data_IF_005633367873
#
_entry.id   IF_005633367873
#
_cell.length_a   1.000
_cell.length_b   1.000
_cell.length_c   1.000
_cell.angle_alpha   90.00
_cell.angle_beta   90.00
_cell.angle_gamma   90.00
#
_symmetry.space_group_name_H-M   'P 1'
#
loop_
_entity.id
_entity.type
_entity.pdbx_description
1 polymer ?
#
# COMPACT_ATOMS: atom_id res chain seq x y z
N UNK A 1 -5.20 -24.82 20.38
CA UNK A 1 -5.42 -23.57 20.14
C UNK A 1 -3.91 -22.41 20.00
N UNK A 2 -2.86 -22.78 19.75
CA UNK A 2 -1.43 -22.18 19.56
C UNK A 2 -1.62 -21.91 17.85
N UNK A 3 -2.18 -21.75 17.12
CA UNK A 3 -2.30 -21.51 15.87
C UNK A 3 -2.52 -20.12 15.71
N UNK A 4 -3.79 -19.53 16.99
CA UNK A 4 -4.33 -18.35 16.44
C UNK A 4 -3.09 -16.89 17.22
N UNK A 5 -2.56 -17.83 17.46
CA UNK A 5 -1.52 -16.44 18.86
C UNK A 5 0.19 -16.23 17.57
N UNK A 6 0.03 -17.00 16.51
CA UNK A 6 1.16 -16.84 15.09
C UNK A 6 0.65 -15.81 13.83
N UNK A 7 -0.77 -15.53 14.20
CA UNK A 7 -1.22 -14.47 12.90
C UNK A 7 -1.39 -13.19 13.80
N UNK A 8 -1.38 -13.09 15.03
CA UNK A 8 -0.92 -11.87 15.81
C UNK A 8 0.48 -11.25 15.73
N UNK A 9 1.00 -10.02 15.85
CA UNK A 9 2.19 -9.08 15.65
C UNK A 9 2.95 -10.13 16.60
N UNK A 10 4.43 -9.75 17.02
CA UNK A 10 5.35 -9.18 16.38
C UNK A 10 5.73 -9.18 15.16
N UNK A 11 5.23 -8.44 14.23
CA UNK A 11 6.07 -8.04 12.46
C UNK A 11 7.36 -8.36 12.17
N UNK A 12 7.71 -9.14 11.19
CA UNK A 12 9.09 -8.96 11.17
C UNK A 12 9.23 -7.81 9.82
N UNK A 13 10.34 -7.22 9.78
CA UNK A 13 10.66 -6.13 9.27
C UNK A 13 10.32 -5.90 7.77
N UNK A 14 10.77 -7.03 7.12
CA UNK A 14 10.49 -7.50 5.99
C UNK A 14 8.88 -7.67 5.88
N UNK A 15 8.25 -8.34 6.27
CA UNK A 15 6.48 -8.27 6.13
C UNK A 15 6.00 -7.08 6.10
N UNK A 16 6.26 -5.98 6.84
CA UNK A 16 5.58 -4.53 7.03
C UNK A 16 6.43 -3.44 5.56
N UNK A 17 7.85 -3.77 5.38
CA UNK A 17 8.03 -3.43 4.14
C UNK A 17 7.62 -4.06 2.92
N UNK A 18 6.96 -5.31 2.53
CA UNK A 18 6.40 -5.54 1.76
C UNK A 18 5.36 -5.14 1.74
N UNK A 19 4.37 -5.07 2.80
CA UNK A 19 2.84 -4.72 2.88
C UNK A 19 2.88 -3.27 2.54
N UNK A 20 2.78 -2.41 3.64
CA UNK A 20 3.18 -0.66 3.26
C UNK A 20 4.11 -0.29 1.74
N UNK A 21 5.42 -1.20 1.45
CA UNK A 21 5.72 -1.21 0.21
C UNK A 21 4.36 -1.15 -1.24
N UNK A 22 3.84 -2.40 -1.57
CA UNK A 22 2.56 -2.52 -2.08
C UNK A 22 1.40 -1.61 -1.50
N UNK A 23 1.08 -1.17 -1.03
CA UNK A 23 0.23 -0.03 -0.48
C UNK A 23 0.09 1.00 -0.97
N UNK A 24 1.83 1.66 -0.66
CA UNK A 24 2.53 2.89 -1.30
C UNK A 24 2.17 2.60 -2.67
N UNK A 25 2.76 1.58 -3.73
CA UNK A 25 2.68 1.65 -5.16
C UNK A 25 0.92 1.64 -5.77
N UNK A 26 0.04 0.92 -4.73
CA UNK A 26 -1.05 0.71 -5.15
C UNK A 26 -1.75 2.17 -4.79
N UNK A 27 -2.02 2.42 -4.03
CA UNK A 27 -2.39 3.37 -3.65
C UNK A 27 -2.12 5.07 -4.34
N UNK A 28 -0.55 4.81 -4.47
CA UNK A 28 -0.13 5.89 -5.39
C UNK A 28 -1.08 6.02 -6.98
N UNK A 29 -0.86 4.75 -7.49
CA UNK A 29 -1.48 4.40 -8.83
C UNK A 29 -3.02 4.60 -9.42
N UNK A 30 -3.72 4.25 -7.78
CA UNK A 30 -5.26 4.57 -7.84
C UNK A 30 -5.59 5.85 -7.38
N UNK A 31 -4.49 7.14 -7.09
CA UNK A 31 -4.92 8.10 -6.52
C UNK A 31 -4.74 8.85 -7.98
N UNK A 32 -3.55 8.17 -8.53
CA UNK A 32 -2.98 9.12 -9.99
C UNK A 32 -3.93 8.90 -11.57
N UNK A 33 -4.64 7.85 -11.13
CA UNK A 33 -6.11 7.89 -12.37
C UNK A 33 -7.16 8.20 -11.76
N UNK A 34 -7.61 8.59 -10.45
CA UNK A 34 -8.62 8.97 -9.96
C UNK A 34 -8.59 10.56 -9.66
N UNK A 35 -7.49 11.44 -10.00
CA UNK A 35 -6.67 12.69 -10.21
C UNK A 35 -7.05 13.03 -11.31
N UNK A 36 -6.80 12.21 -12.37
CA UNK A 36 -6.99 12.30 -13.91
C UNK A 36 -8.41 12.58 -14.16
N UNK A 37 -9.57 11.61 -14.01
CA UNK A 37 -10.37 11.49 -14.61
C UNK A 37 -11.56 12.63 -13.27
N UNK A 38 -10.60 12.90 -12.25
CA UNK A 38 -11.41 14.09 -11.71
C UNK A 38 -11.09 15.65 -12.25
N UNK A 39 -10.07 15.36 -12.65
CA UNK A 39 -9.44 16.95 -13.44
C UNK A 39 -10.17 16.90 -14.90
N UNK A 40 -10.60 15.96 -15.34
CA UNK A 40 -11.14 16.06 -16.95
C UNK A 40 -12.60 16.43 -16.29
N UNK A 41 -13.50 15.92 -15.52
CA UNK A 41 -14.89 15.70 -15.12
C UNK A 41 -14.99 16.98 -14.64
N UNK A 42 -14.31 17.39 -14.00
CA UNK A 42 -14.35 18.92 -13.47
C UNK A 42 -14.38 20.35 -14.18
N UNK A 43 -13.80 19.63 -15.82
CA UNK A 43 -13.40 20.82 -16.78
C UNK A 43 -14.92 20.17 -18.42
N UNK A 44 -15.16 19.03 -17.92
CA UNK A 44 -16.29 18.77 -19.32
C UNK A 44 -17.95 18.56 -18.31
N UNK A 45 -17.87 18.34 -17.17
CA UNK A 45 -19.35 18.26 -17.05
C UNK A 45 -20.26 19.94 -16.65
N UNK A 46 -19.49 20.84 -16.18
CA UNK A 46 -20.03 21.68 -16.39
C UNK A 46 -20.55 22.20 -17.93
N UNK A 47 -19.69 22.32 -18.88
CA UNK A 47 -20.08 22.65 -19.85
C UNK A 47 -21.37 21.24 -21.08
N UNK A 48 -21.22 20.16 -20.24
CA UNK A 48 -21.87 19.08 -20.98
C UNK A 48 -23.36 19.46 -20.17
N UNK A 49 -23.59 19.74 -18.65
CA UNK A 49 -24.47 20.18 -18.19
C UNK A 49 -25.25 21.83 -18.62
N UNK A 50 -24.74 22.52 -19.41
CA UNK A 50 -25.31 23.20 -19.84
C UNK A 50 -25.93 22.68 -21.28
N UNK A 51 -25.14 22.42 -22.17
CA UNK A 51 -25.81 21.26 -23.65
C UNK A 51 -26.62 20.71 -23.02
N UNK A 52 -26.99 20.02 -22.11
CA UNK A 52 -28.07 19.52 -21.71
C UNK A 52 -29.30 19.83 -21.18
N UNK A 53 -29.12 21.23 -20.54
CA UNK A 53 -30.30 22.01 -20.29
C UNK A 53 -30.81 22.31 -21.34
N UNK A 54 -29.62 22.75 -22.11
CA UNK A 54 -30.31 24.20 -23.24
C UNK A 54 -31.23 22.58 -24.79
N UNK A 55 -30.45 21.70 -24.71
CA UNK A 55 -30.77 20.94 -25.22
C UNK A 55 -32.34 20.51 -25.36
N UNK A 56 -32.66 20.59 -24.02
CA UNK A 56 -33.94 20.57 -22.80
C UNK A 56 -35.04 21.81 -23.21
N UNK A 57 -34.26 22.81 -23.33
CA UNK A 57 -35.06 24.01 -23.77
C UNK A 57 -35.65 23.93 -25.03
N UNK A 58 -34.62 23.58 -25.70
CA UNK A 58 -34.98 23.24 -27.06
C UNK A 58 -36.12 22.45 -27.86
N UNK A 59 -35.95 21.42 -26.81
CA UNK A 59 -37.66 20.49 -27.15
C UNK A 59 -36.83 19.42 -28.35
N UNK A 60 -35.18 19.23 -28.52
CA UNK A 60 -35.08 18.61 -29.78
C UNK A 60 -34.22 17.84 -29.09
N UNK A 61 -33.68 16.20 -29.36
CA UNK A 61 -35.17 15.56 -29.45
C UNK A 61 -36.21 15.47 -28.80
N UNK A 62 -37.24 15.50 -29.20
CA UNK A 62 -38.64 15.50 -28.48
C UNK A 62 -38.72 14.48 -26.93
N UNK A 63 -37.65 13.56 -27.16
CA UNK A 63 -37.46 12.31 -25.90
C UNK A 63 -36.14 12.77 -25.35
N UNK A 64 -35.62 13.51 -25.40
CA UNK A 64 -34.65 14.41 -24.62
C UNK A 64 -34.77 14.51 -22.59
N UNK A 65 -34.81 13.54 -22.16
CA UNK A 65 -35.00 13.62 -20.78
C UNK A 65 -33.56 14.11 -19.96
N UNK A 66 -33.70 14.92 -19.36
CA UNK A 66 -32.51 15.24 -18.39
C UNK A 66 -33.47 15.66 -16.93
N UNK A 67 -33.07 15.19 -16.06
CA UNK A 67 -33.44 15.34 -14.33
C UNK A 67 -32.83 15.82 -13.35
N UNK A 68 -32.82 16.15 -12.72
CA UNK A 68 -32.13 16.29 -11.48
C UNK A 68 -31.35 15.18 -10.95
N UNK A 69 -32.39 13.75 -11.05
CA UNK A 69 -31.63 12.47 -10.35
C UNK A 69 -30.64 12.27 -11.24
N UNK A 70 -30.83 12.35 -12.47
CA UNK A 70 -29.16 11.97 -13.40
C UNK A 70 -27.96 12.89 -13.23
N UNK A 71 -28.70 14.28 -12.75
CA UNK A 71 -27.46 15.32 -12.27
C UNK A 71 -26.59 14.95 -11.30
N UNK A 72 -27.58 14.35 -10.40
CA UNK A 72 -27.13 14.05 -8.82
C UNK A 72 -26.39 12.60 -9.06
N UNK A 73 -26.76 11.86 -9.59
CA UNK A 73 -25.81 10.65 -10.04
C UNK A 73 -24.13 11.43 -11.04
N UNK A 74 -24.11 12.06 -11.57
CA UNK A 74 -22.83 12.56 -12.18
C UNK A 74 -22.56 12.84 -11.29
N UNK A 75 -22.96 14.02 -10.42
CA UNK A 75 -22.24 14.96 -9.24
C UNK A 75 -21.35 13.95 -8.28
N UNK A 76 -22.48 12.71 -7.81
CA UNK A 76 -21.94 11.71 -6.99
C UNK A 76 -20.72 10.87 -7.80
N UNK A 77 -20.28 10.24 -9.11
CA UNK A 77 -19.73 10.34 -9.85
C UNK A 77 -17.91 10.94 -9.75
N UNK A 78 -18.17 12.27 -9.55
CA UNK A 78 -17.27 13.45 -9.07
C UNK A 78 -17.07 13.32 -7.24
N UNK A 79 -17.79 13.17 -6.80
CA UNK A 79 -17.74 12.58 -5.37
C UNK A 79 -16.72 11.34 -4.80
N UNK A 80 -17.49 10.57 -5.20
CA UNK A 80 -16.57 8.74 -5.78
C UNK A 80 -14.91 9.19 -5.59
N UNK A 81 -14.30 9.56 -6.90
CA UNK A 81 -13.58 10.12 -7.52
C UNK A 81 -12.42 10.74 -6.47
N UNK A 82 -13.10 11.48 -5.59
CA UNK A 82 -12.32 13.03 -4.70
C UNK A 82 -12.17 11.82 -3.34
N UNK A 83 -13.36 10.77 -3.24
CA UNK A 83 -13.11 10.07 -1.71
C UNK A 83 -12.08 8.82 -1.90
N UNK A 84 -11.88 8.38 -2.83
CA UNK A 84 -10.77 7.63 -3.46
C UNK A 84 -9.53 7.99 -3.15
N UNK A 85 -9.39 8.95 -4.08
CA UNK A 85 -8.23 9.89 -3.97
C UNK A 85 -8.05 10.08 -2.61
N UNK A 86 -8.58 10.45 -1.38
CA UNK A 86 -8.42 10.93 -0.23
C UNK A 86 -7.82 10.15 0.64
N UNK A 87 -8.90 8.55 0.32
CA UNK A 87 -8.43 7.40 1.08
C UNK A 87 -7.41 6.90 0.89
N UNK A 88 -6.66 6.78 -0.40
CA UNK A 88 -6.15 6.52 -1.06
C UNK A 88 -4.73 7.60 -0.27
N UNK A 89 -4.48 8.66 -0.55
CA UNK A 89 -3.79 9.85 0.63
C UNK A 89 -3.59 9.67 2.03
N UNK A 90 -4.23 9.14 2.30
CA UNK A 90 -4.50 8.84 4.39
C UNK A 90 -3.62 7.53 4.28
N UNK A 91 -3.89 6.32 3.15
CA UNK A 91 -3.42 5.08 3.73
C UNK A 91 -1.61 5.58 2.69
N UNK A 92 -1.20 5.95 1.95
CA UNK A 92 -0.05 6.58 1.28
C UNK A 92 0.82 6.83 3.16
N UNK A 93 0.27 7.68 3.17
CA UNK A 93 0.69 8.71 4.56
C UNK A 93 0.90 7.74 5.36
N UNK A 94 0.02 7.27 6.05
CA UNK A 94 -0.11 6.08 6.65
C UNK A 94 1.22 4.93 6.81
N UNK A 95 0.95 4.77 5.69
CA UNK A 95 1.89 3.48 5.21
C UNK A 95 3.65 4.22 5.11
N UNK A 96 3.65 5.33 4.58
CA UNK A 96 4.93 5.96 4.98
C UNK A 96 5.65 5.71 6.46
N UNK A 97 4.44 6.39 7.54
CA UNK A 97 4.55 6.22 8.89
C UNK A 97 4.92 5.19 9.30
N UNK A 98 3.90 3.87 9.03
CA UNK A 98 4.81 2.60 9.52
C UNK A 98 6.10 2.07 8.91
N UNK A 99 6.87 2.78 7.94
CA UNK A 99 8.14 2.46 7.54
C UNK A 99 9.33 2.68 7.87
N UNK A 100 9.10 4.47 8.18
CA UNK A 100 9.99 5.21 9.09
C UNK A 100 10.61 4.43 9.94
N UNK A 101 9.59 4.16 10.97
CA UNK A 101 10.37 3.77 12.71
C UNK A 101 11.56 2.37 12.44
N UNK A 102 11.44 1.70 11.04
CA UNK A 102 12.01 0.28 10.53
C UNK A 102 13.18 1.21 9.99
N UNK A 103 13.53 2.27 9.53
CA UNK A 103 15.04 2.34 9.37
C UNK A 103 15.58 3.42 10.53
N UNK A 104 14.76 3.58 11.40
CA UNK A 104 15.46 4.40 12.91
C UNK A 104 16.02 3.51 13.85
N UNK A 105 15.65 2.21 13.59
CA UNK A 105 16.01 1.21 14.95
C UNK A 105 17.11 0.43 14.56
N UNK A 106 18.74 0.99 13.50
CA UNK A 106 19.33 -0.10 13.53
C UNK A 106 20.41 0.30 14.29
N UNK A 107 20.45 -0.24 15.12
CA UNK A 107 21.26 -0.65 16.45
C UNK A 107 22.00 -2.08 16.20
N UNK A 108 23.35 -1.45 15.44
CA UNK A 108 24.07 -2.70 15.25
C UNK A 108 24.72 -3.75 17.13
N UNK A 109 23.89 -4.89 17.23
CA UNK A 109 24.91 -5.48 19.09
C UNK A 109 25.86 -5.99 18.07
N UNK A 110 27.01 -5.70 18.91
CA UNK A 110 28.42 -6.04 19.04
C UNK A 110 28.08 -7.74 19.08
N UNK A 111 29.13 -8.55 18.16
CA UNK A 111 29.40 -10.04 18.14
C UNK A 111 27.93 -10.38 17.41
N UNK A 112 28.22 -10.76 15.91
CA UNK A 112 28.23 -11.77 15.11
C UNK A 112 26.77 -12.39 14.65
N UNK A 113 25.87 -11.58 15.00
CA UNK A 113 24.40 -11.54 15.06
C UNK A 113 23.39 -9.86 14.92
N UNK A 114 23.18 -9.33 13.58
CA UNK A 114 22.43 -8.29 13.18
C UNK A 114 20.93 -8.77 13.64
N UNK A 115 20.81 -8.89 14.67
CA UNK A 115 18.83 -9.02 15.00
C UNK A 115 18.33 -7.80 14.88
N UNK A 116 17.40 -7.66 14.24
CA UNK A 116 16.82 -6.81 13.75
C UNK A 116 15.45 -6.65 14.47
N UNK A 117 15.80 -5.98 15.98
CA UNK A 117 14.36 -5.99 16.77
C UNK A 117 14.00 -4.50 17.14
N UNK A 118 12.47 -3.90 16.50
CA UNK A 118 12.00 -2.97 16.54
C UNK A 118 11.88 -2.63 18.23
N UNK A 119 12.09 -1.94 18.95
CA UNK A 119 12.66 -2.30 20.29
C UNK A 119 11.54 -1.69 21.34
N UNK A 120 10.33 -1.75 20.54
CA UNK A 120 8.71 -1.37 21.13
C UNK A 120 7.93 -2.14 20.25
N UNK A 121 7.42 -3.51 20.69
CA UNK A 121 6.62 -4.36 19.67
C UNK A 121 4.98 -4.10 19.77
N UNK A 122 4.84 -2.99 20.91
CA UNK A 122 3.18 -2.87 20.86
C UNK A 122 3.01 -1.69 20.10
N UNK A 123 4.09 -0.79 19.47
CA UNK A 123 3.25 -0.28 18.41
C UNK A 123 2.96 -0.67 17.07
N UNK A 124 3.46 -2.01 16.80
CA UNK A 124 3.71 -2.61 15.80
C UNK A 124 1.87 -2.80 16.03
N UNK A 125 1.24 -3.75 17.01
CA UNK A 125 0.41 -4.01 17.09
C UNK A 125 -0.48 -3.28 17.52
N UNK A 126 -0.51 -1.68 17.38
CA UNK A 126 -1.80 -0.72 17.24
C UNK A 126 -1.29 -0.11 15.62
N UNK A 127 -0.25 0.07 14.89
CA UNK A 127 -0.43 0.41 13.85
C UNK A 127 -1.02 -0.40 12.42
N UNK A 128 -0.92 -2.03 12.65
CA UNK A 128 -1.61 -2.99 11.92
C UNK A 128 -2.90 -2.81 11.54
N UNK A 129 -3.37 -2.95 12.85
CA UNK A 129 -4.44 -3.04 12.66
C UNK A 129 -5.40 -1.90 11.87
N UNK A 130 -4.76 -0.75 12.59
CA UNK A 130 -5.25 0.31 11.88
C UNK A 130 -5.16 0.78 10.61
N UNK A 131 -3.77 0.37 10.00
CA UNK A 131 -3.65 0.03 8.66
C UNK A 131 -4.19 -0.84 7.98
N UNK A 132 -5.02 -2.12 8.59
CA UNK A 132 -5.54 -3.05 7.98
C UNK A 132 -7.09 -2.22 7.41
N UNK A 133 -7.52 -1.56 8.87
CA UNK A 133 -9.21 -1.05 8.57
C UNK A 133 -8.62 0.44 7.59
N UNK A 134 -8.02 1.36 7.35
CA UNK A 134 -7.71 2.25 5.91
C UNK A 134 -7.74 1.17 4.71
N UNK A 135 -7.05 0.26 4.80
CA UNK A 135 -7.00 -0.85 3.52
C UNK A 135 -8.31 -1.24 3.02
N UNK A 136 -9.02 -1.93 4.37
CA UNK A 136 -10.60 -2.01 4.00
C UNK A 136 -11.16 -1.04 3.48
N UNK A 137 -11.68 0.54 4.25
CA UNK A 137 -12.00 1.11 3.39
C UNK A 137 -12.03 1.64 1.90
N UNK A 138 -10.19 1.43 1.81
CA UNK A 138 -9.95 1.93 0.30
C UNK A 138 -10.72 0.74 -0.63
N UNK A 139 -10.98 -0.90 0.09
CA UNK A 139 -11.27 -1.72 -0.79
C UNK A 139 -12.90 -1.37 -1.37
N UNK A 140 -13.52 -0.74 -0.11
CA UNK A 140 -14.97 -0.43 -0.42
C UNK A 140 -15.16 0.38 -0.71
N UNK A 141 -14.24 1.60 -0.90
CA UNK A 141 -13.89 2.84 -1.60
C UNK A 141 -14.38 2.88 -3.65
N UNK A 142 -13.60 1.57 -3.44
CA UNK A 142 -13.35 0.57 -4.70
C UNK A 142 -14.18 0.07 -5.08
N UNK A 143 -14.68 -1.10 -4.31
CA UNK A 143 -15.72 -1.71 -5.30
C UNK A 143 -17.27 -0.56 -4.85
N UNK A 144 -17.56 0.10 -4.31
CA UNK A 144 -18.33 0.90 -4.45
C UNK A 144 -18.32 2.04 -5.79
N UNK A 145 -17.40 2.03 -6.45
CA UNK A 145 -16.66 2.64 -7.80
C UNK A 145 -17.48 1.75 -8.89
N UNK A 146 -16.73 0.49 -8.64
CA UNK A 146 -16.87 -0.48 -9.60
C UNK A 146 -18.15 -0.58 -9.84
N UNK A 147 -19.44 -0.84 -8.83
CA UNK A 147 -20.66 -1.44 -8.85
C UNK A 147 -21.33 -0.84 -9.79
N UNK A 148 -20.88 0.94 -10.02
CA UNK A 148 -21.65 2.06 -10.08
C UNK A 148 -21.17 2.47 -11.71
N UNK A 149 -19.95 2.09 -11.73
CA UNK A 149 -18.99 2.47 -13.18
C UNK A 149 -19.81 2.55 -14.61
N UNK A 150 -20.43 1.26 -14.54
CA UNK A 150 -21.16 1.22 -16.01
C UNK A 150 -22.41 1.99 -16.11
N UNK A 151 -22.96 2.10 -15.06
CA UNK A 151 -24.22 3.22 -14.96
C UNK A 151 -23.74 4.49 -15.13
N UNK A 152 -23.11 5.31 -14.34
CA UNK A 152 -22.86 5.64 -14.31
C UNK A 152 -21.94 6.63 -16.16
N UNK A 153 -21.09 5.31 -16.61
CA UNK A 153 -20.56 5.92 -17.59
C UNK A 153 -22.46 6.02 -19.02
N UNK A 154 -22.63 5.04 -18.72
CA UNK A 154 -23.74 4.56 -20.03
C UNK A 154 -24.66 5.74 -19.88
N UNK A 155 -25.11 6.47 -18.44
CA UNK A 155 -25.73 7.73 -18.56
C UNK A 155 -25.09 8.98 -18.92
N UNK A 156 -23.96 9.04 -19.07
CA UNK A 156 -23.47 10.09 -19.33
C UNK A 156 -23.05 10.15 -21.20
N UNK A 157 -22.71 8.94 -21.33
CA UNK A 157 -22.56 8.76 -22.68
C UNK A 157 -23.89 8.68 -23.69
N UNK A 158 -24.88 8.46 -22.96
CA UNK A 158 -26.48 8.11 -23.60
C UNK A 158 -27.30 9.96 -23.79
N UNK A 159 -26.62 10.47 -22.68
CA UNK A 159 -27.17 12.07 -23.02
C UNK A 159 -26.13 12.72 -23.79
N UNK A 160 -24.97 12.66 -23.61
CA UNK A 160 -24.03 13.59 -24.52
C UNK A 160 -23.78 13.01 -26.39
N UNK A 161 -24.33 11.88 -25.93
CA UNK A 161 -24.61 11.42 -27.90
C UNK A 161 -25.80 11.67 -28.12
N UNK A 162 -27.03 11.83 -27.24
CA UNK A 162 -28.18 12.42 -28.25
C UNK A 162 -28.54 14.22 -27.85
N UNK A 163 -27.55 15.14 -27.07
CA UNK A 163 -27.24 16.15 -27.02
C UNK A 163 -26.80 17.19 -28.07
N UNK A 164 -27.96 18.42 -28.45
CA UNK A 164 -27.89 19.36 -29.21
C UNK A 164 -26.13 19.83 -28.94
N UNK A 165 -25.14 19.26 -30.11
CA UNK A 165 -24.13 19.54 -29.95
C UNK A 165 -23.50 21.11 -30.58
N UNK A 166 -23.95 22.17 -29.99
CA UNK A 166 -23.75 23.59 -30.74
C UNK A 166 -22.10 24.14 -30.83
N UNK A 167 -21.61 24.68 -31.98
CA UNK A 167 -20.59 25.40 -31.97
C UNK A 167 -19.76 25.80 -30.49
N UNK A 168 -20.91 26.36 -30.10
CA UNK A 168 -20.37 27.73 -28.63
C UNK A 168 -20.12 26.32 -27.54
N UNK A 169 -20.97 25.18 -27.62
CA UNK A 169 -19.99 24.51 -26.58
C UNK A 169 -19.31 23.49 -26.98
N UNK A 170 -18.99 23.27 -28.34
CA UNK A 170 -17.77 22.57 -28.66
C UNK A 170 -16.63 23.78 -28.49
N UNK A 171 -16.63 25.35 -28.55
CA UNK A 171 -15.75 25.46 -28.92
C UNK A 171 -15.42 26.04 -27.16
N UNK A 172 -16.30 25.93 -25.85
CA UNK A 172 -15.80 26.11 -24.73
C UNK A 172 -15.19 24.60 -24.40
N UNK A 173 -15.61 23.67 -24.75
CA UNK A 173 -14.87 22.34 -24.56
C UNK A 173 -13.51 22.26 -25.29
N UNK A 174 -13.34 23.10 -26.31
CA UNK A 174 -12.36 22.96 -26.48
C UNK A 174 -11.05 24.57 -25.80
N UNK A 175 -11.61 24.95 -25.37
CA UNK A 175 -10.99 25.81 -24.71
C UNK A 175 -10.84 25.27 -23.41
N UNK A 176 -11.42 24.53 -22.53
CA UNK A 176 -11.00 23.81 -21.21
C UNK A 176 -10.35 22.86 -21.22
N UNK A 177 -10.55 22.19 -22.52
CA UNK A 177 -9.33 20.93 -22.41
C UNK A 177 -8.03 21.48 -23.51
N UNK A 178 -8.10 22.78 -23.42
CA UNK A 178 -6.87 23.45 -24.13
C UNK A 178 -6.15 22.68 -25.77
N UNK A 179 -7.40 22.46 -26.75
CA UNK A 179 -7.14 21.88 -27.71
C UNK A 179 -7.72 23.17 -28.94
N UNK A 180 -6.29 23.88 -29.63
CA UNK A 180 -6.07 24.88 -29.82
C UNK A 180 -5.93 24.81 -31.32
N UNK A 181 -5.38 23.69 -32.01
CA UNK A 181 -4.78 23.12 -33.00
C UNK A 181 -6.00 22.40 -33.75
N UNK A 182 -6.09 22.27 -35.15
CA UNK A 182 -7.30 21.37 -35.86
C UNK A 182 -6.66 19.93 -35.49
N UNK A 183 -5.08 19.36 -35.82
CA UNK A 183 -4.32 18.21 -35.20
C UNK A 183 -5.29 17.37 -33.80
N UNK A 184 -5.61 19.02 -32.88
CA UNK A 184 -6.09 18.43 -31.60
C UNK A 184 -7.57 18.23 -31.36
N UNK A 185 -8.18 18.56 -32.41
CA UNK A 185 -9.83 18.27 -32.21
C UNK A 185 -10.09 16.75 -32.19
N UNK A 186 -9.36 16.01 -32.87
CA UNK A 186 -9.69 14.55 -32.87
C UNK A 186 -9.58 13.62 -31.25
N UNK A 187 -8.73 14.27 -30.48
CA UNK A 187 -7.91 14.38 -29.01
C UNK A 187 -8.67 14.63 -28.35
N UNK A 188 -9.74 16.04 -28.69
CA UNK A 188 -10.74 16.78 -27.91
C UNK A 188 -12.01 15.62 -27.28
N UNK A 189 -12.54 15.34 -29.06
CA UNK A 189 -13.19 14.13 -28.69
C UNK A 189 -13.03 13.24 -28.11
N UNK A 190 -11.80 12.40 -28.26
CA UNK A 190 -11.51 10.97 -27.28
C UNK A 190 -11.65 11.31 -25.98
N UNK A 191 -11.23 12.49 -25.77
CA UNK A 191 -10.88 13.02 -23.92
C UNK A 191 -12.19 13.19 -23.46
N UNK A 192 -13.24 13.67 -24.32
CA UNK A 192 -14.91 13.67 -23.92
C UNK A 192 -15.30 12.32 -23.91
N UNK A 193 -15.01 11.11 -24.61
CA UNK A 193 -15.23 10.18 -24.73
C UNK A 193 -15.01 9.36 -23.39
N UNK A 194 -13.73 9.79 -23.23
CA UNK A 194 -12.59 9.24 -21.94
C UNK A 194 -13.11 9.77 -20.63
N UNK A 195 -13.91 10.89 -20.62
CA UNK A 195 -14.12 11.74 -19.50
C UNK A 195 -14.72 10.96 -18.48
N UNK A 196 -14.90 10.07 -18.42
CA UNK A 196 -15.77 8.86 -17.45
C UNK A 196 -15.23 7.39 -17.43
N UNK A 197 -14.48 7.18 -16.12
CA UNK A 197 -14.12 5.60 -16.11
C UNK A 197 -14.86 4.40 -16.99
N UNK A 198 -14.58 3.86 -17.20
CA UNK A 198 -14.49 2.40 -17.84
C UNK A 198 -15.01 1.54 -17.45
N UNK A 199 -15.67 0.60 -17.31
CA UNK A 199 -15.49 -0.52 -16.24
C UNK A 199 -13.98 -2.05 -16.55
N UNK A 200 -14.17 -1.77 -18.19
CA UNK A 200 -13.24 -2.33 -18.41
C UNK A 200 -11.23 -2.01 -17.90
N UNK A 201 -11.37 -0.34 -17.46
CA UNK A 201 -10.11 0.12 -16.66
C UNK A 201 -10.61 -0.35 -15.36
N UNK A 202 -11.50 -0.22 -14.58
CA UNK A 202 -11.39 -0.65 -13.53
C UNK A 202 -11.74 -2.01 -13.01
N UNK A 203 -12.34 -2.96 -13.89
CA UNK A 203 -12.04 -4.25 -13.70
C UNK A 203 -10.20 -4.54 -12.77
N UNK A 204 -9.64 -4.41 -14.12
CA UNK A 204 -8.32 -4.62 -13.97
C UNK A 204 -7.65 -4.33 -12.71
N UNK A 205 -8.00 -3.01 -12.19
CA UNK A 205 -7.45 -2.53 -10.71
C UNK A 205 -8.27 -3.00 -9.73
N UNK A 206 -9.44 -3.69 -9.90
CA UNK A 206 -10.43 -4.55 -8.96
C UNK A 206 -9.80 -5.45 -8.56
N UNK A 207 -9.68 -6.27 -9.80
CA UNK A 207 -8.83 -7.40 -9.87
C UNK A 207 -7.46 -7.86 -9.20
N UNK A 208 -6.62 -6.66 -9.39
CA UNK A 208 -5.09 -6.60 -8.90
C UNK A 208 -5.25 -6.26 -7.35
N UNK A 209 -5.96 -5.73 -7.01
CA UNK A 209 -6.35 -5.21 -5.67
C UNK A 209 -6.27 -6.07 -4.61
N UNK A 210 -7.25 -7.23 -5.22
CA UNK A 210 -7.95 -8.46 -4.72
C UNK A 210 -6.93 -9.78 -4.60
N UNK A 211 -6.49 -9.52 -6.07
CA UNK A 211 -5.05 -10.84 -6.31
C UNK A 211 -3.94 -10.50 -5.52
N UNK A 212 -3.65 -9.25 -4.89
CA UNK A 212 -2.40 -8.21 -4.67
C UNK A 212 -2.85 -8.63 -2.91
N UNK A 213 -3.72 -8.46 -2.60
CA UNK A 213 -4.22 -8.13 -1.28
C UNK A 213 -4.05 -10.02 -0.52
N UNK A 214 -4.63 -11.17 -1.53
CA UNK A 214 -4.65 -12.64 -1.02
C UNK A 214 -3.33 -12.71 -1.11
N UNK A 215 -2.52 -12.61 -1.82
CA UNK A 215 -0.99 -12.95 -2.26
C UNK A 215 -0.24 -12.14 -0.93
N UNK A 216 -0.71 -11.13 -0.59
CA UNK A 216 -0.05 -10.33 0.71
C UNK A 216 -0.61 -11.43 2.06
N UNK A 217 -1.75 -11.68 1.87
CA UNK A 217 -2.17 -12.52 3.50
C UNK A 217 -1.51 -14.11 3.13
N UNK A 218 -1.45 -14.55 1.99
CA UNK A 218 -0.59 -15.74 2.73
C UNK A 218 0.51 -15.59 2.66
N UNK A 219 1.33 -14.52 2.16
CA UNK A 219 2.75 -13.85 1.78
C UNK A 219 2.99 -14.03 3.31
N UNK A 220 2.02 -13.41 3.85
CA UNK A 220 2.29 -13.04 5.66
C UNK A 220 2.55 -14.16 6.23
N UNK A 221 1.52 -15.34 6.03
CA UNK A 221 1.51 -16.50 6.48
C UNK A 221 2.75 -17.58 6.37
N UNK A 222 3.23 -16.98 5.42
CA UNK A 222 4.77 -17.95 4.99
C UNK A 222 5.61 -17.02 5.57
N UNK A 223 5.94 -15.74 5.83
CA UNK A 223 7.40 -15.04 6.30
C UNK A 223 7.15 -15.02 7.59
N UNK A 224 5.98 -14.98 8.28
CA UNK A 224 5.76 -15.29 9.71
C UNK A 224 6.67 -16.32 10.32
N UNK A 225 6.33 -17.61 9.34
CA UNK A 225 6.58 -18.90 9.40
C UNK A 225 8.27 -19.00 9.78
N UNK A 226 8.75 -18.46 8.89
CA UNK A 226 10.54 -18.91 8.51
C UNK A 226 11.38 -18.04 9.97
N UNK A 227 11.19 -17.40 10.88
CA UNK A 227 12.07 -17.29 11.86
C UNK A 227 11.98 -17.81 12.81
N UNK A 228 11.25 -18.48 13.35
CA UNK A 228 11.04 -19.49 13.90
C UNK A 228 12.08 -20.58 14.41
N UNK A 229 12.18 -20.91 12.77
CA UNK A 229 12.70 -22.62 12.92
C UNK A 229 14.50 -21.81 12.60
N UNK A 230 14.70 -20.77 12.28
CA UNK A 230 16.13 -20.43 11.97
C UNK A 230 16.69 -20.14 13.29
N UNK A 231 16.27 -19.87 14.27
CA UNK A 231 16.53 -19.16 15.38
C UNK A 231 16.55 -20.55 16.49
N UNK A 232 15.67 -21.77 16.13
CA UNK A 232 15.51 -22.89 17.26
C UNK A 232 16.60 -24.11 16.50
N UNK A 233 16.45 -24.08 15.07
CA UNK A 233 17.94 -24.28 14.67
C UNK A 233 19.89 -24.16 14.82
N UNK A 234 19.55 -22.76 14.99
CA UNK A 234 21.27 -22.06 14.74
C UNK A 234 21.32 -22.46 16.50
N UNK A 235 20.19 -22.22 17.33
CA UNK A 235 20.35 -22.41 18.79
C UNK A 235 21.23 -23.88 19.14
N UNK A 236 19.78 -24.83 18.19
CA UNK A 236 20.32 -26.11 18.31
C UNK A 236 21.39 -26.90 18.23
N UNK A 237 22.35 -26.03 17.04
CA UNK A 237 23.48 -26.01 16.44
C UNK A 237 24.57 -25.91 17.51
N UNK A 238 24.56 -24.44 17.93
CA UNK A 238 25.34 -23.42 18.88
C UNK A 238 25.72 -24.29 20.10
N UNK A 239 24.27 -24.68 20.92
CA UNK A 239 24.28 -25.29 22.24
C UNK A 239 24.99 -27.42 22.05
N UNK A 240 24.91 -28.02 20.62
CA UNK A 240 25.74 -29.42 20.44
C UNK A 240 27.11 -28.56 20.28
N UNK A 241 27.75 -27.62 19.48
CA UNK A 241 29.10 -27.22 19.49
C UNK A 241 30.08 -26.60 20.92
N UNK A 242 29.13 -26.17 21.40
CA UNK A 242 28.97 -26.26 23.27
C UNK A 242 29.37 -27.27 24.32
N UNK A 243 28.80 -27.98 23.84
CA UNK A 243 28.33 -29.23 24.03
C UNK A 243 29.89 -30.04 24.31
N UNK A 244 30.21 -30.23 23.10
CA UNK A 244 31.48 -31.10 22.27
C UNK A 244 32.40 -30.33 23.09
N UNK A 245 32.52 -29.22 23.13
CA UNK A 245 33.75 -28.57 23.48
C UNK A 245 34.45 -28.66 25.02
N UNK A 246 33.06 -28.72 25.56
CA UNK A 246 32.93 -28.65 27.32
C UNK A 246 33.47 -30.39 27.41
N UNK A 247 33.04 -31.44 26.78
CA UNK A 247 33.27 -32.51 27.21
C UNK A 247 34.83 -32.99 26.32
N UNK A 248 35.62 -31.94 25.47
CA UNK A 248 36.76 -32.61 24.66
C UNK A 248 37.89 -31.72 25.98
N UNK A 249 37.28 -30.60 26.71
CA UNK A 249 38.15 -30.03 27.90
C UNK A 249 38.01 -30.82 29.18
N UNK A 250 36.81 -31.44 29.48
CA UNK A 250 36.95 -32.59 30.44
C UNK A 250 37.94 -33.77 30.56
N UNK A 251 38.20 -34.03 29.70
CA UNK A 251 38.68 -35.24 29.00
C UNK A 251 40.18 -35.01 29.08
N UNK A 252 40.71 -33.45 28.72
CA UNK A 252 42.01 -33.21 28.71
C UNK A 252 42.44 -32.68 30.25
N UNK A 253 41.57 -32.62 31.29
CA UNK A 253 42.18 -32.28 32.96
C UNK A 253 42.04 -33.59 33.30
N UNK A 254 41.08 -34.74 32.84
CA UNK A 254 41.82 -35.97 33.83
C UNK A 254 42.76 -36.70 33.10
N UNK A 255 43.48 -36.63 31.86
CA UNK A 255 44.40 -37.53 31.44
C UNK A 255 45.88 -36.33 31.69
N UNK A 256 45.75 -35.43 33.15
CA UNK A 256 46.38 -35.12 33.24
C UNK A 256 47.29 -35.97 34.67
N UNK A 257 48.81 -36.88 34.53
CA UNK A 257 49.07 -37.02 35.93
C UNK A 257 49.41 -36.18 37.08
N UNK A 258 49.05 -36.22 38.17
CA UNK A 258 49.12 -35.79 39.34
C UNK A 258 51.11 -35.75 39.71
N UNK A 259 51.43 -34.82 39.21
CA UNK A 259 52.89 -34.91 39.80
C UNK A 259 53.23 -34.45 41.13
N UNK A 260 53.44 -34.42 41.65
CA UNK A 260 54.06 -34.30 43.52
C UNK A 260 55.23 -33.56 43.30
N UNK A 261 54.78 -32.68 44.15
CA UNK A 261 56.22 -31.71 44.70
C UNK A 261 57.33 -30.91 43.99
N UNK A 262 57.86 -29.71 45.03
CA UNK A 262 58.78 -29.76 45.50
C UNK A 262 58.87 -27.86 46.39
N UNK A 263 59.36 -27.78 47.18
CA UNK A 263 59.49 -26.71 48.26
C UNK A 263 60.63 -25.85 47.31
N UNK A 264 60.63 -24.83 47.29
CA UNK A 264 61.95 -24.07 47.61
C UNK A 264 61.90 -22.51 48.00
N UNK A 265 61.67 -22.44 49.18
CA UNK A 265 62.06 -20.92 49.74
C UNK A 265 63.38 -20.35 49.00
N UNK A 266 62.90 -19.11 48.83
CA UNK A 266 64.69 -17.83 48.73
C UNK A 266 63.83 -16.85 48.25
N UNK A 267 63.14 -15.79 48.68
CA UNK A 267 64.12 -14.59 49.57
C UNK A 267 64.17 -13.70 48.46
N UNK A 268 63.66 -12.04 49.38
CA UNK A 268 64.06 -11.03 49.02
C UNK A 268 63.92 -10.64 47.93
N UNK A 269 63.39 -9.47 47.19
CA UNK A 269 63.65 -7.69 47.91
C UNK A 269 62.42 -6.74 47.41
N UNK A 270 62.70 -6.23 48.54
CA UNK A 270 61.55 -5.22 48.24
C UNK A 270 62.73 -3.76 48.28
N UNK A 271 62.35 -3.25 46.76
CA UNK A 271 62.65 -1.93 46.39
C UNK A 271 61.93 -1.59 45.41
N UNK A 272 61.69 -0.27 45.29
CA UNK A 272 61.42 0.60 44.40
C UNK A 272 60.43 0.85 43.98
N UNK A 273 59.24 1.64 43.58
CA UNK A 273 58.49 2.47 43.28
C UNK A 273 57.84 3.61 44.15
N UNK A 274 58.64 4.74 44.48
CA UNK A 274 58.43 5.78 44.42
C UNK A 274 57.53 6.39 43.26
#
# INVERSE_FOLDING_TARGET
MACARNYLPPYFRVGIFFFCGLELAWNAFVMAINQKFWDLSTKIFPVAFKMFNDTLLKGEPRDFVWTVVERNQLDMYQYKLTLMWLCSTITILYSMLCIVPQFCTMQQSDDSEITFCVKKPVLGYVMAPFLLVLVFFCGCALTWQWFTCEEDHSLFQNLFGRAQKEETFLSELETQLNCNTDDDKERCEDMVNRAMLDARWLDPLVYSFIICHIVMLFGFCIANREWEWRDVLFWKKEKKDFLETLENNHQIEEEKPMTSSTIRTNGMDMEKLL
#
